data_IF_598174673384
#
_entry.id   IF_598174673384
#
_cell.length_a   1.000
_cell.length_b   1.000
_cell.length_c   1.000
_cell.angle_alpha   90.00
_cell.angle_beta   90.00
_cell.angle_gamma   90.00
#
_symmetry.space_group_name_H-M   'P 1'
#
loop_
_entity.id
_entity.type
_entity.pdbx_description
1 polymer ?
#
# COMPACT_ATOMS: atom_id res chain seq x y z
N UNK A 1 5.40 9.10 -21.44
CA UNK A 1 5.44 9.01 -19.79
C UNK A 1 3.88 9.55 -19.29
N UNK A 2 2.95 8.47 -19.93
CA UNK A 2 1.37 8.99 -18.97
C UNK A 2 1.16 8.05 -17.83
N UNK A 3 1.74 6.68 -18.07
CA UNK A 3 0.73 5.31 -17.62
C UNK A 3 1.13 4.85 -15.89
N UNK A 4 2.39 5.64 -15.80
CA UNK A 4 2.71 5.97 -14.02
C UNK A 4 2.38 6.87 -13.33
N UNK A 5 2.15 7.88 -13.88
CA UNK A 5 1.45 9.08 -13.29
C UNK A 5 0.06 8.59 -13.40
N UNK A 6 -0.78 8.05 -14.41
CA UNK A 6 -2.51 7.37 -14.00
C UNK A 6 -2.37 6.57 -12.80
N UNK A 7 -1.64 5.88 -12.93
CA UNK A 7 -1.72 4.80 -11.64
C UNK A 7 -1.33 5.18 -10.52
N UNK A 8 -0.04 6.51 -9.95
CA UNK A 8 -0.11 6.96 -8.89
C UNK A 8 -1.57 7.94 -8.56
N UNK A 9 -2.08 9.06 -9.69
CA UNK A 9 -2.87 9.74 -8.93
C UNK A 9 -4.19 9.39 -8.98
N UNK A 10 -4.94 8.32 -10.01
CA UNK A 10 -5.76 7.45 -9.72
C UNK A 10 -6.18 6.91 -8.30
N UNK A 11 -5.09 6.82 -7.55
CA UNK A 11 -5.11 6.16 -5.55
C UNK A 11 -5.33 7.61 -5.14
N UNK A 12 -5.61 8.80 -5.30
CA UNK A 12 -4.77 10.63 -5.32
C UNK A 12 -6.50 11.26 -4.70
N UNK A 13 -7.67 10.56 -5.65
CA UNK A 13 -8.30 11.63 -5.34
C UNK A 13 -9.71 10.73 -5.11
N UNK A 14 -10.04 11.21 -4.30
CA UNK A 14 -11.61 11.07 -3.94
C UNK A 14 -11.46 11.22 -2.25
N UNK A 15 -12.15 12.50 -2.02
CA UNK A 15 -13.01 13.35 -1.39
C UNK A 15 -12.96 15.08 -0.99
N UNK A 16 -14.50 15.04 -1.02
CA UNK A 16 -14.40 16.57 -1.54
C UNK A 16 -14.08 17.55 -0.06
N UNK A 17 -14.40 18.90 0.10
CA UNK A 17 -13.81 20.05 0.90
C UNK A 17 -15.38 20.60 2.22
N UNK A 18 -15.39 19.98 3.23
CA UNK A 18 -16.29 20.90 4.36
C UNK A 18 -16.68 20.09 5.77
N UNK A 19 -15.77 20.24 6.68
CA UNK A 19 -16.29 19.74 7.69
C UNK A 19 -15.53 21.11 8.71
N UNK A 20 -15.99 22.37 9.21
CA UNK A 20 -15.20 23.00 10.32
C UNK A 20 -15.49 22.46 11.55
N UNK A 21 -14.25 21.77 12.32
CA UNK A 21 -14.55 21.50 13.52
C UNK A 21 -15.34 22.05 14.94
N UNK A 22 -16.26 21.98 15.48
CA UNK A 22 -16.39 22.84 16.81
C UNK A 22 -15.69 21.94 17.80
N UNK A 23 -15.18 22.90 18.73
CA UNK A 23 -14.06 22.04 19.63
C UNK A 23 -14.84 21.36 20.71
N UNK A 24 -15.36 19.79 20.99
CA UNK A 24 -15.83 19.26 21.80
C UNK A 24 -14.36 18.67 22.64
N UNK A 25 -14.54 19.10 23.70
CA UNK A 25 -13.57 18.45 24.38
C UNK A 25 -13.76 17.10 25.32
N UNK A 26 -13.40 16.26 24.51
CA UNK A 26 -13.77 14.78 24.82
C UNK A 26 -12.27 14.17 25.93
N UNK A 27 -12.89 13.99 27.23
CA UNK A 27 -11.88 12.93 28.07
C UNK A 27 -12.48 12.03 28.16
N UNK A 28 -11.35 11.09 27.11
CA UNK A 28 -11.29 9.44 27.22
C UNK A 28 -9.58 9.11 27.27
N UNK A 29 -10.11 8.56 28.86
CA UNK A 29 -9.16 7.31 28.98
C UNK A 29 -9.16 6.40 28.13
N UNK A 30 -8.83 5.86 26.91
CA UNK A 30 -8.84 4.86 26.28
C UNK A 30 -7.62 4.00 26.30
N UNK A 31 -7.42 2.59 27.07
CA UNK A 31 -6.52 2.02 26.72
C UNK A 31 -5.82 1.69 25.28
N UNK A 32 -5.37 1.06 24.63
CA UNK A 32 -4.50 0.90 23.61
C UNK A 32 -5.17 -0.57 22.84
N UNK A 33 -6.25 -0.55 22.56
CA UNK A 33 -6.79 -1.51 21.97
C UNK A 33 -8.66 -1.59 22.49
N UNK A 34 -9.35 -0.67 21.10
CA UNK A 34 -10.59 -0.87 21.35
C UNK A 34 -11.33 0.08 20.75
N UNK A 35 -10.98 0.48 19.22
CA UNK A 35 -12.16 1.31 18.79
C UNK A 35 -12.42 0.07 17.48
N UNK A 36 -13.70 0.15 16.92
CA UNK A 36 -14.74 -0.82 16.02
C UNK A 36 -13.70 -1.06 15.18
N UNK A 37 -13.54 -2.58 14.60
CA UNK A 37 -11.99 -2.47 13.54
C UNK A 37 -13.18 -2.28 12.30
N UNK A 38 -13.28 -0.85 11.83
CA UNK A 38 -13.00 -0.17 10.22
C UNK A 38 -12.58 -1.52 9.62
N UNK A 39 -12.91 -1.80 8.50
CA UNK A 39 -11.97 -2.64 7.35
C UNK A 39 -10.65 -1.64 7.72
N UNK A 40 -9.31 -2.88 7.82
CA UNK A 40 -7.58 -2.30 8.14
C UNK A 40 -7.84 -1.98 6.36
N UNK A 41 -7.26 -0.94 6.44
CA UNK A 41 -6.25 -0.27 5.10
C UNK A 41 -5.19 -1.38 4.74
N UNK A 42 -5.14 -2.10 3.78
CA UNK A 42 -4.43 -3.14 3.00
C UNK A 42 -2.76 -2.32 3.76
N UNK A 43 -2.04 -3.46 3.64
CA UNK A 43 0.01 -2.81 3.66
C UNK A 43 0.21 -2.31 2.27
N UNK A 44 -0.23 -3.11 1.28
CA UNK A 44 0.06 -2.18 -0.25
C UNK A 44 -0.56 -1.04 -0.43
N UNK A 45 -1.84 -0.66 0.05
CA UNK A 45 -2.15 1.01 0.16
C UNK A 45 -1.15 1.58 1.30
N UNK A 46 -0.90 1.41 2.13
CA UNK A 46 -0.58 1.93 2.95
C UNK A 46 1.41 2.24 2.72
N UNK A 47 1.81 1.72 2.02
CA UNK A 47 3.24 1.24 1.16
C UNK A 47 3.33 2.55 -0.02
N UNK A 48 1.93 2.88 -0.68
CA UNK A 48 1.85 3.24 -1.87
C UNK A 48 2.22 2.10 -3.09
N UNK A 49 2.04 1.14 -2.59
CA UNK A 49 2.27 -0.20 -4.13
C UNK A 49 1.30 -0.29 -4.64
N UNK A 50 1.52 -1.22 -6.03
CA UNK A 50 -0.11 -1.78 -6.48
C UNK A 50 0.47 -3.09 -5.83
N UNK A 51 1.66 -3.08 -5.77
CA UNK A 51 1.92 -4.89 -5.97
C UNK A 51 1.42 -5.10 -4.02
N UNK A 52 0.80 -6.89 -4.27
CA UNK A 52 0.23 -7.33 -3.26
C UNK A 52 1.06 -7.24 -2.21
N UNK A 53 1.64 -6.68 -1.08
CA UNK A 53 2.43 -6.62 -0.08
C UNK A 53 2.31 -7.92 0.62
N UNK A 54 0.73 -8.13 1.40
CA UNK A 54 0.09 -8.92 2.20
C UNK A 54 0.54 -10.48 1.19
N UNK A 55 0.40 -10.53 0.23
CA UNK A 55 0.52 -11.80 -0.52
C UNK A 55 1.94 -12.33 -0.13
N UNK A 56 2.93 -11.33 -1.00
CA UNK A 56 4.15 -11.93 -0.52
C UNK A 56 4.70 -11.93 0.97
N UNK A 57 4.55 -11.31 1.93
CA UNK A 57 4.57 -11.88 3.18
C UNK A 57 4.11 -13.35 3.48
N UNK A 58 2.73 -13.49 2.73
CA UNK A 58 2.32 -14.84 3.01
C UNK A 58 3.79 -15.96 2.22
N UNK A 59 3.73 -15.47 1.22
CA UNK A 59 4.33 -16.37 0.76
C UNK A 59 5.98 -16.47 1.13
N UNK A 60 6.46 -15.89 1.36
CA UNK A 60 7.76 -15.78 2.09
C UNK A 60 7.81 -16.56 3.27
N UNK A 61 6.51 -16.48 4.17
CA UNK A 61 6.57 -17.52 5.61
C UNK A 61 6.76 -18.65 4.61
N UNK A 62 6.06 -19.32 3.69
CA UNK A 62 5.59 -20.58 3.16
C UNK A 62 6.74 -21.11 2.82
N UNK A 63 7.70 -20.54 2.16
CA UNK A 63 8.56 -20.62 1.01
C UNK A 63 10.02 -21.13 1.82
N UNK A 64 10.35 -21.40 2.95
CA UNK A 64 11.24 -22.04 3.75
C UNK A 64 12.13 -20.80 4.28
N UNK A 65 11.61 -19.41 4.06
CA UNK A 65 12.60 -18.48 4.05
C UNK A 65 12.92 -18.34 5.99
N UNK A 66 13.72 -17.49 6.18
CA UNK A 66 13.70 -17.86 7.80
C UNK A 66 12.52 -17.25 8.74
N UNK A 67 12.39 -18.12 9.99
CA UNK A 67 11.60 -17.91 10.61
C UNK A 67 10.73 -16.82 10.80
N UNK A 68 11.61 -15.78 10.94
CA UNK A 68 11.26 -14.73 11.37
C UNK A 68 11.78 -13.76 10.21
N UNK A 69 10.94 -13.55 9.47
CA UNK A 69 11.28 -11.90 8.14
C UNK A 69 10.72 -10.66 9.11
N UNK A 70 11.64 -9.89 8.47
CA UNK A 70 11.43 -8.20 9.02
C UNK A 70 10.31 -7.48 8.34
N UNK A 71 9.50 -6.62 9.02
CA UNK A 71 8.18 -6.48 8.97
C UNK A 71 8.38 -5.33 7.36
N UNK A 72 10.09 -5.08 7.20
CA UNK A 72 9.96 -4.16 6.09
C UNK A 72 10.16 -5.16 4.75
N UNK A 73 10.65 -6.64 4.90
CA UNK A 73 11.36 -7.25 4.01
C UNK A 73 9.96 -7.83 2.55
N UNK A 74 8.57 -7.81 2.94
CA UNK A 74 7.79 -7.96 2.06
C UNK A 74 7.50 -6.74 1.33
N UNK A 75 7.55 -5.49 1.86
CA UNK A 75 7.39 -3.74 1.10
C UNK A 75 8.59 -3.80 0.25
N UNK A 76 9.60 -4.52 1.00
CA UNK A 76 11.01 -3.85 0.00
C UNK A 76 10.76 -4.76 -1.11
N UNK A 77 10.47 -6.09 -1.49
CA UNK A 77 10.18 -7.23 -2.13
C UNK A 77 9.25 -6.69 -3.13
N UNK A 78 8.11 -5.74 -3.00
CA UNK A 78 6.88 -5.54 -3.53
C UNK A 78 7.25 -4.48 -4.32
N UNK A 79 8.03 -3.29 -3.92
CA UNK A 79 8.74 -2.35 -4.75
C UNK A 79 9.62 -2.87 -5.74
N UNK A 80 10.41 -3.24 -5.30
CA UNK A 80 11.54 -3.95 -6.53
C UNK A 80 10.81 -4.55 -7.58
N UNK A 81 9.54 -5.36 -7.46
CA UNK A 81 9.12 -6.32 -8.68
C UNK A 81 8.37 -5.23 -9.25
N UNK A 82 7.68 -4.22 -8.74
CA UNK A 82 6.44 -3.38 -9.10
C UNK A 82 7.33 -2.10 -10.21
N UNK A 83 8.96 -1.75 -9.65
CA UNK A 83 9.41 -0.90 -10.51
C UNK A 83 9.97 -1.90 -11.26
N UNK A 84 10.76 -2.95 -11.45
CA UNK A 84 10.75 -3.89 -12.55
C UNK A 84 9.77 -3.97 -13.32
N UNK A 85 8.78 -4.67 -13.42
CA UNK A 85 7.46 -4.93 -14.04
C UNK A 85 6.98 -3.42 -14.62
N UNK A 86 7.75 -2.35 -13.91
CA UNK A 86 7.02 -1.02 -14.87
C UNK A 86 7.77 -0.99 -15.51
N UNK A 87 9.39 -1.38 -15.85
CA UNK A 87 10.45 -0.90 -16.67
C UNK A 87 10.26 -1.96 -17.50
N UNK A 88 9.93 -3.52 -17.24
CA UNK A 88 9.50 -4.66 -18.17
C UNK A 88 8.65 -4.07 -19.19
N UNK A 89 7.44 -3.61 -18.74
CA UNK A 89 6.40 -3.59 -19.59
C UNK A 89 6.34 -1.72 -20.07
N UNK A 90 7.31 -0.92 -19.89
CA UNK A 90 7.57 0.62 -20.55
C UNK A 90 8.63 -0.43 -21.90
N UNK A 91 9.30 -0.87 -21.68
CA UNK A 91 10.18 -1.39 -22.69
C UNK A 91 9.40 -2.37 -24.19
N UNK A 92 8.26 -3.02 -23.44
CA UNK A 92 7.87 -3.68 -23.88
C UNK A 92 6.92 -3.01 -24.86
N UNK A 93 6.21 -2.28 -24.45
CA UNK A 93 5.06 -1.24 -24.96
C UNK A 93 5.67 -0.74 -26.48
N UNK A 94 7.30 -0.44 -26.32
CA UNK A 94 8.03 0.48 -27.42
C UNK A 94 7.95 -0.27 -28.88
N UNK A 95 7.65 -1.74 -28.45
CA UNK A 95 7.38 -2.58 -29.65
C UNK A 95 6.02 -3.11 -30.17
N UNK A 96 5.18 -2.12 -29.57
CA UNK A 96 3.84 -2.24 -30.53
C UNK A 96 3.99 -0.87 -31.63
N UNK A 97 4.34 -1.30 -32.63
CA UNK A 97 3.96 -0.44 -33.63
C UNK A 97 3.20 -0.75 -34.87
#
# INVERSE_FOLDING_TARGET
MPFILEIITFQGTLLSPAHIPTIEINISGRGKGGKAKGKAKPRSNRAGLQFPVGRIHRLLRKGNYPEREGAGAPVYLAAVMEYLAAEFLELADMTKN
#
